data_IF_824083076652
#
_entry.id   IF_824083076652
#
_cell.length_a   1.000
_cell.length_b   1.000
_cell.length_c   1.000
_cell.angle_alpha   90.00
_cell.angle_beta   90.00
_cell.angle_gamma   90.00
#
_symmetry.space_group_name_H-M   'P 1'
#
loop_
_entity.id
_entity.type
_entity.pdbx_description
1 polymer ?
#
# COMPACT_ATOMS: atom_id res chain seq x y z
N UNK A 1 -25.68 52.16 -47.80
CA UNK A 1 -25.67 50.50 -47.91
C UNK A 1 -25.81 50.23 -46.11
N UNK A 2 -26.26 50.77 -45.19
CA UNK A 2 -25.49 49.69 -43.93
C UNK A 2 -26.50 48.28 -43.96
N UNK A 3 -25.45 47.26 -43.16
CA UNK A 3 -25.74 46.38 -42.54
C UNK A 3 -26.01 46.71 -41.68
N UNK A 4 -27.54 45.89 -41.10
CA UNK A 4 -27.74 45.51 -39.36
C UNK A 4 -27.32 44.51 -39.13
N UNK A 5 -26.24 44.29 -37.83
CA UNK A 5 -25.81 42.96 -37.33
C UNK A 5 -27.01 42.24 -36.45
N UNK A 6 -28.02 41.67 -36.42
CA UNK A 6 -28.66 40.87 -35.38
C UNK A 6 -27.78 39.54 -34.32
N UNK A 7 -27.74 40.27 -32.76
CA UNK A 7 -27.03 39.62 -32.14
C UNK A 7 -28.30 38.70 -31.78
N UNK A 8 -28.35 37.49 -32.19
CA UNK A 8 -28.73 36.20 -31.17
C UNK A 8 -28.31 36.50 -29.94
N UNK A 9 -29.52 36.94 -28.68
CA UNK A 9 -29.03 36.23 -27.61
C UNK A 9 -29.18 34.96 -27.44
N UNK A 10 -28.43 34.13 -27.09
CA UNK A 10 -28.76 32.65 -26.41
C UNK A 10 -29.20 33.06 -25.18
N UNK A 11 -30.56 32.77 -23.85
CA UNK A 11 -30.36 32.28 -22.78
C UNK A 11 -30.26 30.99 -22.88
N UNK A 12 -29.53 30.79 -21.73
CA UNK A 12 -28.84 30.03 -20.87
C UNK A 12 -30.32 29.54 -20.44
N UNK A 13 -31.45 28.52 -20.35
CA UNK A 13 -31.96 28.38 -19.18
C UNK A 13 -31.39 27.48 -18.10
N UNK A 14 -30.75 27.95 -16.86
CA UNK A 14 -30.36 27.53 -15.49
C UNK A 14 -31.27 26.66 -15.48
N UNK A 15 -31.05 25.62 -15.55
CA UNK A 15 -31.90 24.23 -14.46
C UNK A 15 -31.71 24.52 -13.38
N UNK A 16 -32.63 24.26 -12.68
CA UNK A 16 -33.16 24.84 -11.07
C UNK A 16 -32.46 23.20 -10.69
N UNK A 17 -31.57 23.79 -10.20
CA UNK A 17 -30.83 22.31 -9.02
C UNK A 17 -31.85 21.97 -7.56
N UNK A 18 -32.53 21.05 -8.30
CA UNK A 18 -33.90 20.15 -7.31
C UNK A 18 -33.52 19.73 -6.11
N UNK A 19 -33.42 20.98 -5.01
CA UNK A 19 -33.27 20.32 -3.57
C UNK A 19 -33.36 19.28 -3.35
N UNK A 20 -32.30 18.21 -2.94
CA UNK A 20 -32.78 16.51 -2.35
C UNK A 20 -33.57 16.84 -0.93
N UNK A 21 -34.22 16.02 -1.33
CA UNK A 21 -35.39 15.22 -0.15
C UNK A 21 -34.62 14.96 0.88
N UNK A 22 -35.11 14.56 2.36
CA UNK A 22 -34.54 14.32 3.42
C UNK A 22 -34.48 13.02 3.60
N UNK A 23 -35.37 11.78 2.80
CA UNK A 23 -34.87 10.45 2.61
C UNK A 23 -33.62 10.64 2.04
N UNK A 24 -33.54 11.19 0.77
CA UNK A 24 -31.96 11.60 0.04
C UNK A 24 -30.69 12.02 0.69
N UNK A 25 -31.22 12.78 1.34
CA UNK A 25 -29.88 13.26 2.58
C UNK A 25 -29.58 12.36 3.36
N UNK A 26 -30.58 11.61 4.02
CA UNK A 26 -30.45 10.78 4.73
C UNK A 26 -29.33 9.59 4.24
N UNK A 27 -30.23 8.84 3.08
CA UNK A 27 -28.86 7.79 2.41
C UNK A 27 -27.56 7.89 1.96
N UNK A 28 -27.47 9.88 1.20
CA UNK A 28 -26.13 9.91 1.58
C UNK A 28 -25.20 9.72 3.12
N UNK A 29 -25.99 10.26 4.16
CA UNK A 29 -24.93 10.63 5.17
C UNK A 29 -25.17 9.02 5.72
N UNK A 30 -25.64 7.83 5.42
CA UNK A 30 -25.77 6.47 5.74
C UNK A 30 -25.00 6.08 4.48
N UNK A 31 -24.99 6.64 3.60
CA UNK A 31 -23.45 5.55 2.91
C UNK A 31 -22.28 6.45 3.18
N UNK A 32 -22.05 7.57 3.12
CA UNK A 32 -20.88 7.97 4.23
C UNK A 32 -20.41 7.56 5.36
N UNK A 33 -21.15 6.93 6.33
CA UNK A 33 -20.82 6.86 7.75
C UNK A 33 -20.15 5.32 7.11
N UNK A 34 -21.31 4.85 6.15
CA UNK A 34 -20.52 3.41 6.05
C UNK A 34 -19.08 3.09 5.55
N UNK A 35 -19.01 4.02 4.39
CA UNK A 35 -17.36 3.84 3.74
C UNK A 35 -16.37 4.44 4.87
N UNK A 36 -16.97 5.22 5.93
CA UNK A 36 -15.86 5.58 6.58
C UNK A 36 -16.03 4.53 8.01
N UNK A 37 -16.58 3.74 8.04
CA UNK A 37 -16.72 2.29 8.98
C UNK A 37 -15.20 1.28 8.28
N UNK A 38 -15.67 1.07 7.22
CA UNK A 38 -14.69 0.39 6.23
C UNK A 38 -13.36 1.12 6.22
N UNK A 39 -12.89 2.38 6.26
CA UNK A 39 -11.85 2.62 5.91
C UNK A 39 -11.10 2.44 7.41
N UNK A 40 -11.98 2.34 8.88
CA UNK A 40 -11.25 2.07 10.00
C UNK A 40 -11.27 0.56 10.15
N UNK A 41 -11.87 -0.21 9.63
CA UNK A 41 -12.09 -1.88 9.49
C UNK A 41 -10.88 -2.13 8.76
N UNK A 42 -10.51 -1.01 8.02
CA UNK A 42 -9.68 -1.49 6.82
C UNK A 42 -7.54 -0.99 7.44
N UNK A 43 -8.18 -0.01 8.41
CA UNK A 43 -6.52 0.48 8.97
C UNK A 43 -6.46 -0.30 10.24
N UNK A 44 -7.36 -1.23 10.93
CA UNK A 44 -7.64 -2.08 12.08
C UNK A 44 -6.44 -3.24 11.66
N UNK A 45 -7.51 -3.91 9.95
CA UNK A 45 -6.90 -4.90 9.60
C UNK A 45 -5.45 -4.74 9.23
N UNK A 46 -5.02 -3.69 8.73
CA UNK A 46 -3.94 -3.54 8.49
C UNK A 46 -2.69 -3.20 9.67
N UNK A 47 -3.32 -2.74 10.91
CA UNK A 47 -2.46 -2.60 12.11
C UNK A 47 -2.39 -4.43 12.61
N UNK A 48 -3.23 -5.42 12.66
CA UNK A 48 -3.68 -6.55 13.35
C UNK A 48 -2.19 -7.46 12.38
N UNK A 49 -2.01 -6.88 11.07
CA UNK A 49 -1.01 -7.37 9.74
C UNK A 49 0.37 -7.46 10.61
N UNK A 50 0.36 -6.28 11.10
CA UNK A 50 1.54 -5.48 11.35
C UNK A 50 2.18 -5.94 12.61
N UNK A 51 1.32 -6.20 13.35
CA UNK A 51 1.38 -6.85 14.64
C UNK A 51 1.61 -8.37 15.19
N UNK A 52 0.87 -9.24 14.51
CA UNK A 52 0.95 -10.45 13.91
C UNK A 52 2.15 -10.67 13.25
N UNK A 53 2.91 -10.13 12.10
CA UNK A 53 4.08 -9.67 11.20
C UNK A 53 5.56 -9.78 12.50
N UNK A 54 5.26 -8.82 13.38
CA UNK A 54 6.00 -8.08 14.41
C UNK A 54 6.27 -9.69 14.89
N UNK A 55 5.41 -10.38 15.81
CA UNK A 55 5.74 -11.67 16.56
C UNK A 55 5.45 -12.85 16.10
N UNK A 56 5.84 -12.92 14.56
CA UNK A 56 6.35 -14.02 13.85
C UNK A 56 4.64 -15.02 13.34
N UNK A 57 4.05 -14.72 14.17
CA UNK A 57 2.41 -15.17 13.49
C UNK A 57 1.95 -15.23 12.61
N UNK A 58 3.01 -16.12 12.01
CA UNK A 58 2.72 -16.51 10.25
C UNK A 58 1.17 -17.12 9.86
N UNK A 59 0.82 -17.82 10.65
CA UNK A 59 -0.98 -18.76 10.12
C UNK A 59 -1.56 -17.51 10.58
N UNK A 60 -1.19 -16.79 11.33
CA UNK A 60 -2.58 -15.64 11.77
C UNK A 60 -2.26 -14.28 10.83
N UNK A 61 -1.02 -14.15 10.26
CA UNK A 61 -0.82 -13.08 9.50
C UNK A 61 -1.07 -13.15 8.53
N UNK A 62 -1.22 -15.14 7.48
CA UNK A 62 -1.93 -14.86 6.33
C UNK A 62 -2.85 -15.52 6.58
N UNK A 63 -3.95 -15.65 7.23
CA UNK A 63 -5.44 -15.64 7.55
C UNK A 63 -5.84 -14.33 7.24
N UNK A 64 -5.26 -13.29 7.53
CA UNK A 64 -6.29 -12.08 7.06
C UNK A 64 -6.20 -11.66 5.20
N UNK A 65 -5.29 -12.45 5.10
CA UNK A 65 -5.45 -13.03 2.88
C UNK A 65 -7.04 -12.99 2.61
N UNK A 66 -7.29 -12.95 1.26
CA UNK A 66 -8.39 -13.52 0.90
C UNK A 66 -7.26 -15.02 0.09
N UNK A 67 -8.46 -16.26 0.06
CA UNK A 67 -7.93 -17.38 -0.29
C UNK A 67 -7.03 -17.41 -1.58
N UNK A 68 -7.47 -16.62 -2.34
CA UNK A 68 -6.62 -16.59 -3.62
C UNK A 68 -5.68 -14.76 -3.33
N UNK A 69 -5.44 -14.68 -2.47
CA UNK A 69 -4.56 -13.08 -1.93
C UNK A 69 -3.26 -13.48 -2.49
N UNK A 70 -2.37 -12.25 -2.41
CA UNK A 70 -1.41 -11.89 -2.90
C UNK A 70 -0.07 -11.36 -2.30
N UNK A 71 0.78 -12.01 -1.98
CA UNK A 71 1.84 -11.10 -0.92
C UNK A 71 3.21 -11.05 -1.93
N UNK A 72 3.65 -9.96 -1.72
CA UNK A 72 4.99 -8.85 -2.64
C UNK A 72 6.07 -8.44 -1.57
N UNK A 73 7.11 -8.68 -1.23
CA UNK A 73 8.03 -8.12 -0.90
C UNK A 73 9.34 -7.67 -1.54
N UNK A 74 9.98 -6.18 -1.56
CA UNK A 74 10.45 -6.46 -2.54
C UNK A 74 10.82 -6.82 -4.14
N UNK A 75 12.31 -7.69 -4.09
CA UNK A 75 12.19 -8.14 -5.19
C UNK A 75 12.31 -9.65 -5.05
N UNK A 76 11.43 -10.17 -3.91
CA UNK A 76 11.20 -11.50 -3.63
C UNK A 76 10.21 -12.50 -4.38
N UNK A 77 9.60 -11.91 -5.02
CA UNK A 77 8.51 -12.19 -6.29
C UNK A 77 7.30 -12.44 -5.39
N UNK A 78 6.11 -12.94 -6.15
CA UNK A 78 4.49 -12.76 -5.68
C UNK A 78 4.61 -14.49 -5.07
N UNK A 79 3.96 -14.72 -4.03
CA UNK A 79 3.57 -15.58 -3.93
C UNK A 79 1.94 -15.77 -3.70
N UNK A 80 1.26 -16.42 -3.45
CA UNK A 80 -0.32 -16.29 -4.04
C UNK A 80 -1.11 -17.41 -3.18
N UNK A 81 -2.03 -17.28 -2.49
CA UNK A 81 -3.18 -17.96 -1.23
C UNK A 81 -2.29 -17.89 -0.50
N UNK A 82 -3.23 -18.58 0.52
CA UNK A 82 -2.60 -18.31 2.23
C UNK A 82 -1.45 -18.90 2.52
N UNK A 83 -1.31 -20.58 2.07
CA UNK A 83 -0.68 -21.24 2.22
C UNK A 83 0.83 -21.03 1.79
N UNK A 84 1.13 -20.45 0.72
CA UNK A 84 2.08 -20.06 -0.10
C UNK A 84 2.63 -19.04 0.77
N UNK A 85 1.37 -17.87 1.04
CA UNK A 85 2.13 -16.66 1.31
C UNK A 85 2.87 -16.86 3.17
N UNK A 86 2.25 -17.85 3.86
CA UNK A 86 2.51 -18.20 4.97
C UNK A 86 4.07 -18.60 4.90
N UNK A 87 4.23 -19.54 3.85
CA UNK A 87 5.83 -20.12 3.52
C UNK A 87 6.40 -18.87 3.11
N UNK A 88 6.19 -17.82 2.77
CA UNK A 88 7.17 -16.67 2.19
C UNK A 88 7.36 -16.07 3.53
N UNK A 89 6.36 -15.80 4.95
CA UNK A 89 6.93 -15.10 5.78
C UNK A 89 8.04 -16.23 6.59
N UNK A 90 8.14 -17.48 5.99
CA UNK A 90 9.36 -18.12 7.04
C UNK A 90 10.34 -17.57 6.30
N UNK A 91 10.51 -16.45 5.06
CA UNK A 91 11.48 -15.98 5.15
C UNK A 91 12.50 -14.91 6.08
N UNK A 92 11.39 -14.58 6.72
CA UNK A 92 11.52 -13.29 7.94
C UNK A 92 11.95 -13.88 9.18
N UNK A 93 11.94 -15.23 9.44
CA UNK A 93 12.65 -16.31 10.96
C UNK A 93 11.67 -17.34 10.83
N UNK A 94 11.66 -17.86 11.82
CA UNK A 94 10.55 -18.74 12.05
C UNK A 94 9.50 -18.30 12.89
N UNK A 95 8.74 -19.66 12.82
CA UNK A 95 7.32 -18.96 13.34
C UNK A 95 7.21 -18.84 15.15
N UNK A 96 7.12 -17.62 15.54
CA UNK A 96 7.09 -17.18 16.92
C UNK A 96 8.57 -16.24 16.49
N UNK A 97 7.93 -15.09 17.95
CA UNK A 97 9.98 -14.31 18.34
C UNK A 97 10.34 -14.84 19.18
N UNK A 98 11.62 -14.99 19.05
CA UNK A 98 12.22 -15.15 19.97
C UNK A 98 13.10 -14.25 21.05
N UNK A 99 13.32 -14.79 21.98
CA UNK A 99 13.39 -13.73 23.40
C UNK A 99 14.48 -13.18 22.49
N UNK A 100 15.10 -11.52 22.82
CA UNK A 100 15.98 -10.81 22.48
C UNK A 100 15.97 -10.36 20.81
N UNK A 101 15.03 -10.48 20.32
CA UNK A 101 14.93 -10.53 18.58
C UNK A 101 13.88 -9.24 18.85
N UNK A 102 14.73 -8.68 18.43
CA UNK A 102 13.39 -6.96 17.40
C UNK A 102 13.15 -7.69 16.45
N UNK A 103 11.76 -7.83 16.12
CA UNK A 103 11.16 -7.19 14.89
C UNK A 103 9.88 -6.61 15.00
N UNK A 104 9.90 -5.40 13.94
CA UNK A 104 8.97 -4.33 13.94
C UNK A 104 8.81 -3.72 12.90
N UNK A 105 7.38 -3.75 11.97
CA UNK A 105 6.96 -3.33 11.33
C UNK A 105 5.64 -2.01 11.15
N UNK A 106 5.95 -1.21 11.36
CA UNK A 106 5.37 0.08 11.61
C UNK A 106 4.21 0.24 10.37
N UNK A 107 3.04 0.25 10.69
CA UNK A 107 2.31 0.56 9.22
C UNK A 107 2.01 2.11 9.71
N UNK A 108 2.53 2.99 8.85
CA UNK A 108 2.06 4.62 9.36
C UNK A 108 1.37 4.99 7.99
N UNK A 109 0.84 6.31 8.61
CA UNK A 109 0.52 7.41 7.10
C UNK A 109 -0.46 6.73 5.93
N UNK A 110 -1.83 6.09 6.44
CA UNK A 110 -2.77 5.38 6.32
C UNK A 110 -3.26 6.51 4.65
N UNK A 111 -3.38 5.95 3.71
CA UNK A 111 -4.49 6.65 2.46
C UNK A 111 -5.21 5.69 2.01
N UNK A 112 -6.45 5.49 2.27
CA UNK A 112 -7.16 4.44 1.79
C UNK A 112 -8.50 5.21 1.55
N UNK A 113 -8.69 4.65 0.01
CA UNK A 113 -9.98 4.61 -0.36
C UNK A 113 -10.45 3.50 -0.93
N UNK A 114 -12.09 3.46 -0.36
CA UNK A 114 -13.13 2.82 -0.45
C UNK A 114 -13.51 2.63 -1.69
N UNK A 115 -13.99 2.31 -2.17
CA UNK A 115 -14.55 1.72 -3.94
C UNK A 115 -16.17 2.51 -3.52
N UNK A 116 -16.86 2.71 -4.56
CA UNK A 116 -18.25 3.65 -3.99
C UNK A 116 -19.23 1.93 -4.08
N UNK A 117 -19.07 1.22 -4.62
CA UNK A 117 -20.11 -0.11 -4.38
C UNK A 117 -19.47 -0.56 -2.54
N UNK A 118 -18.66 0.07 -2.20
CA UNK A 118 -18.07 -0.76 -0.65
C UNK A 118 -17.57 -1.87 -0.49
N UNK A 119 -17.09 -2.78 -1.82
CA UNK A 119 -17.07 -4.45 -1.54
C UNK A 119 -15.41 -4.27 -2.13
N UNK A 120 -14.75 -3.21 -2.78
CA UNK A 120 -12.98 -3.06 -2.72
C UNK A 120 -11.98 -2.11 -2.36
N UNK A 121 -11.49 -1.91 -1.59
CA UNK A 121 -10.49 -0.93 -1.70
C UNK A 121 -8.93 -0.88 -2.01
N UNK A 122 -8.45 0.48 -2.08
CA UNK A 122 -6.69 0.48 -2.17
C UNK A 122 -6.25 1.49 -0.80
N UNK A 123 -5.11 0.80 -0.19
CA UNK A 123 -4.44 2.07 0.50
C UNK A 123 -3.10 1.66 0.57
N UNK A 124 -2.27 2.89 0.46
CA UNK A 124 -1.30 3.23 0.53
C UNK A 124 -0.81 3.45 1.96
N UNK A 125 0.47 2.72 2.74
CA UNK A 125 1.21 3.07 3.84
C UNK A 125 2.54 3.25 4.02
N UNK A 126 3.06 3.83 5.05
CA UNK A 126 4.27 4.00 4.93
C UNK A 126 5.05 3.19 5.96
N UNK A 127 5.98 2.09 5.49
CA UNK A 127 6.62 0.98 6.53
C UNK A 127 7.50 1.40 7.13
N UNK A 128 8.13 1.58 8.03
CA UNK A 128 9.40 1.64 9.12
C UNK A 128 9.45 0.34 9.67
N UNK A 129 10.58 -0.69 9.42
CA UNK A 129 10.97 -1.30 9.94
C UNK A 129 12.70 -1.17 11.01
N UNK A 130 12.68 -1.83 12.29
CA UNK A 130 13.58 -2.17 12.98
C UNK A 130 13.55 -3.96 13.45
N UNK A 131 14.68 -4.21 12.83
CA UNK A 131 15.38 -5.65 13.18
C UNK A 131 16.64 -5.85 13.67
N UNK A 132 16.75 -6.98 14.73
CA UNK A 132 18.09 -6.97 15.49
C UNK A 132 17.68 -8.82 15.96
N UNK A 133 18.86 -9.00 16.39
CA UNK A 133 19.18 -10.02 17.47
C UNK A 133 20.37 -9.90 17.84
N UNK A 134 20.42 -10.66 19.16
CA UNK A 134 21.41 -10.61 20.18
C UNK A 134 22.90 -10.88 19.54
N UNK A 135 23.72 -10.00 19.55
CA UNK A 135 25.08 -9.87 19.07
C UNK A 135 25.17 -10.28 16.97
N UNK A 136 24.24 -9.70 16.80
CA UNK A 136 24.09 -9.48 15.26
C UNK A 136 24.27 -7.72 15.53
N UNK A 137 24.03 -7.04 13.88
CA UNK A 137 23.75 -5.41 13.88
C UNK A 137 22.15 -5.32 13.21
N UNK A 138 21.55 -4.35 14.29
CA UNK A 138 20.21 -3.96 13.74
C UNK A 138 19.93 -3.44 12.39
N UNK A 139 19.42 -3.51 11.83
CA UNK A 139 18.99 -2.73 10.42
C UNK A 139 17.90 -1.74 10.53
N UNK A 140 17.46 -0.82 10.35
CA UNK A 140 16.51 -0.25 9.65
C UNK A 140 16.12 -0.13 7.97
N UNK A 141 15.05 -0.47 7.87
CA UNK A 141 14.40 -0.28 6.88
C UNK A 141 12.83 0.40 6.62
N UNK A 142 12.84 1.06 5.56
CA UNK A 142 11.68 1.81 5.36
C UNK A 142 11.03 1.80 3.91
N UNK A 143 9.73 1.44 3.70
CA UNK A 143 9.38 1.06 2.38
C UNK A 143 7.56 1.93 2.31
N UNK A 144 7.38 1.19 1.16
CA UNK A 144 5.66 1.87 1.01
C UNK A 144 5.15 0.47 1.07
N UNK A 145 3.79 -0.02 1.20
CA UNK A 145 2.77 -0.68 1.23
C UNK A 145 1.53 0.28 -0.23
N UNK A 146 1.50 -0.87 -1.07
CA UNK A 146 0.62 -0.17 -2.13
C UNK A 146 -0.25 -1.70 -1.90
N UNK A 147 -1.24 -1.72 -1.14
CA UNK A 147 -2.14 -2.50 -0.70
C UNK A 147 -3.83 -2.80 -1.40
N UNK A 148 -4.30 -4.20 -1.84
CA UNK A 148 -5.57 -3.94 -2.11
C UNK A 148 -6.11 -4.78 -1.25
N UNK A 149 -7.72 -4.91 -0.88
CA UNK A 149 -8.82 -5.14 0.07
C UNK A 149 -10.11 -5.60 -0.77
N UNK A 150 -10.34 -6.91 -0.13
CA UNK A 150 -11.85 -7.07 -0.69
C UNK A 150 -12.34 -7.74 0.18
N UNK A 151 -13.74 -7.20 0.65
CA UNK A 151 -14.63 -7.43 1.14
C UNK A 151 -15.99 -8.62 1.06
N UNK A 152 -15.44 -10.03 2.19
CA UNK A 152 -16.10 -11.11 1.84
C UNK A 152 -16.72 -11.38 2.46
N UNK A 153 -17.94 -11.44 2.32
CA UNK A 153 -19.18 -11.66 3.46
C UNK A 153 -19.09 -11.15 4.72
N UNK A 154 -19.38 -9.41 4.56
CA UNK A 154 -18.91 -8.78 5.31
C UNK A 154 -17.97 -8.38 6.14
N UNK A 155 -17.05 -9.09 5.77
CA UNK A 155 -15.17 -8.74 6.53
C UNK A 155 -14.24 -8.81 5.54
N UNK A 156 -13.54 -7.74 6.02
CA UNK A 156 -12.36 -7.22 5.05
C UNK A 156 -11.46 -7.80 5.16
N UNK A 157 -10.43 -8.03 3.77
CA UNK A 157 -9.23 -8.85 3.62
C UNK A 157 -8.50 -8.54 2.87
N UNK A 158 -7.58 -8.82 3.19
CA UNK A 158 -5.82 -8.48 2.15
C UNK A 158 -6.19 -9.15 0.67
N UNK A 159 -6.36 -9.09 -0.14
CA UNK A 159 -6.33 -9.12 -1.82
C UNK A 159 -5.24 -9.39 -2.10
N UNK A 160 -4.34 -7.92 -1.92
CA UNK A 160 -2.87 -7.89 -2.53
C UNK A 160 -2.03 -7.38 -1.30
N UNK A 161 -0.79 -7.61 -1.15
CA UNK A 161 -0.18 -6.89 -0.32
C UNK A 161 1.08 -6.86 -1.36
N UNK A 162 1.68 -5.54 -1.53
CA UNK A 162 2.73 -5.27 -1.72
C UNK A 162 3.68 -4.16 -1.20
N UNK A 163 4.93 -4.60 -0.35
CA UNK A 163 6.12 -3.76 -0.22
C UNK A 163 6.92 -3.22 -0.74
N UNK A 164 7.06 -2.11 -1.20
CA UNK A 164 7.66 -1.44 -1.87
C UNK A 164 9.24 -1.52 -1.22
N UNK A 165 10.41 -1.66 -0.99
CA UNK A 165 11.75 -1.19 -0.17
C UNK A 165 12.14 0.03 -0.75
N UNK A 166 11.82 1.16 -0.19
CA UNK A 166 12.37 2.25 -0.35
C UNK A 166 14.10 2.02 0.27
N UNK A 167 14.27 1.45 1.46
CA UNK A 167 15.79 1.17 1.53
C UNK A 167 15.65 0.30 3.09
N UNK A 168 17.37 -0.24 2.47
CA UNK A 168 17.65 -0.64 3.90
C UNK A 168 18.98 -0.74 4.57
N UNK A 169 19.35 -0.54 5.70
CA UNK A 169 20.39 0.10 6.24
C UNK A 169 21.20 -0.61 7.36
N UNK A 170 22.35 -0.92 7.66
CA UNK A 170 22.77 -1.58 8.75
C UNK A 170 22.22 0.22 10.38
N UNK A 171 22.17 -0.28 11.35
CA UNK A 171 21.94 0.40 12.23
C UNK A 171 23.05 1.27 12.85
N UNK A 172 24.48 0.91 12.43
CA UNK A 172 25.20 1.38 13.56
C UNK A 172 26.00 2.43 12.15
N UNK A 173 25.94 1.78 10.94
CA UNK A 173 26.68 2.77 10.26
C UNK A 173 25.72 3.91 9.42
N UNK A 174 24.44 3.52 9.15
CA UNK A 174 23.48 4.47 8.33
C UNK A 174 22.94 4.74 7.44
N UNK A 175 22.24 5.00 6.83
CA UNK A 175 21.61 5.17 4.98
C UNK A 175 22.85 6.40 4.28
N UNK A 176 23.82 6.77 5.42
CA UNK A 176 24.68 7.70 4.91
C UNK A 176 25.76 6.94 4.22
N UNK A 177 26.49 5.48 4.84
CA UNK A 177 27.40 4.59 4.71
C UNK A 177 26.78 3.08 4.21
N UNK A 178 25.78 2.90 4.44
CA UNK A 178 25.33 1.44 4.06
C UNK A 178 24.40 1.65 3.63
N UNK A 179 23.90 0.89 2.32
CA UNK A 179 22.78 0.03 1.83
C UNK A 179 23.11 -1.44 1.42
N UNK A 180 21.74 -1.78 2.32
CA UNK A 180 21.46 -3.23 1.68
C UNK A 180 20.91 -3.52 0.98
N UNK A 181 21.46 -4.29 -0.12
CA UNK A 181 20.54 -4.40 -1.36
C UNK A 181 19.29 -5.77 -0.97
N UNK A 182 18.35 -5.32 -2.08
CA UNK A 182 16.69 -6.14 -1.80
C UNK A 182 17.36 -8.01 -2.35
N UNK A 183 16.45 -8.91 -1.61
CA UNK A 183 17.25 -10.30 -2.30
C UNK A 183 15.86 -10.45 -2.88
N UNK A 184 16.11 -11.00 -3.85
CA UNK A 184 15.52 -11.41 -4.95
C UNK A 184 14.89 -12.70 -4.33
N UNK A 185 14.70 -14.04 -5.73
CA UNK A 185 13.55 -15.00 -5.64
C UNK A 185 13.97 -15.61 -4.80
N UNK A 186 14.18 -16.52 -3.71
CA UNK A 186 14.61 -17.69 -2.27
C UNK A 186 13.97 -19.00 -3.30
N UNK A 187 15.26 -19.56 -3.17
CA UNK A 187 15.52 -21.37 -4.23
C UNK A 187 15.09 -21.91 -2.84
N UNK A 188 14.94 -21.55 -1.67
CA UNK A 188 14.45 -22.36 -0.27
C UNK A 188 12.61 -22.24 -0.54
N UNK A 189 12.40 -21.31 -0.76
CA UNK A 189 10.88 -20.67 -0.68
C UNK A 189 10.21 -20.19 -2.12
N UNK A 190 10.39 -20.79 -3.21
CA UNK A 190 10.38 -20.12 -4.24
C UNK A 190 9.25 -19.61 -4.52
N UNK A 191 8.83 -18.02 -5.16
CA UNK A 191 7.17 -17.66 -5.28
C UNK A 191 7.05 -18.36 -6.38
N UNK A 192 5.47 -17.70 -6.50
CA UNK A 192 5.13 -18.46 -7.67
C UNK A 192 4.60 -17.88 -8.85
N UNK A 193 5.52 -16.61 -8.78
CA UNK A 193 5.93 -15.40 -10.10
C UNK A 193 7.13 -14.99 -9.78
N UNK A 194 7.84 -14.98 -10.16
CA UNK A 194 8.50 -13.12 -10.62
C UNK A 194 8.30 -12.06 -10.21
N UNK A 195 9.05 -11.33 -9.24
CA UNK A 195 8.68 -9.95 -8.75
C UNK A 195 7.77 -9.14 -10.16
N UNK A 196 7.26 -8.09 -9.73
CA UNK A 196 5.54 -8.12 -10.62
C UNK A 196 6.24 -6.48 -11.06
N UNK A 197 7.79 -5.89 -10.47
CA UNK A 197 8.08 -4.93 -11.13
C UNK A 197 9.76 -4.94 -10.57
N UNK A 198 10.17 -4.85 -11.27
CA UNK A 198 11.95 -4.70 -11.38
C UNK A 198 12.62 -3.09 -11.02
N UNK A 199 13.23 -3.14 -9.81
CA UNK A 199 13.28 -1.47 -9.52
C UNK A 199 14.75 -1.44 -8.80
N UNK A 200 15.00 -0.61 -8.28
CA UNK A 200 16.10 -0.23 -6.81
C UNK A 200 16.02 0.30 -6.15
N UNK A 201 16.20 0.08 -5.30
CA UNK A 201 15.78 0.53 -3.46
C UNK A 201 16.90 1.44 -3.37
N UNK A 202 17.38 2.82 -2.53
CA UNK A 202 18.15 3.42 -1.92
C UNK A 202 19.55 2.94 -1.88
N UNK A 203 20.68 3.02 -3.27
CA UNK A 203 20.31 5.20 -3.53
C UNK A 203 19.92 4.95 -4.84
N UNK A 204 19.49 4.14 -5.37
CA UNK A 204 18.55 4.22 -6.65
C UNK A 204 17.02 5.05 -5.99
N UNK A 205 16.17 5.45 -6.97
CA UNK A 205 15.15 5.99 -6.53
C UNK A 205 14.43 5.66 -7.25
N UNK A 206 13.24 4.70 -6.98
CA UNK A 206 11.92 4.44 -7.16
C UNK A 206 10.68 5.07 -6.82
N UNK A 207 9.72 5.16 -7.72
CA UNK A 207 8.55 6.01 -7.46
C UNK A 207 7.34 4.83 -7.60
N UNK A 208 7.03 4.28 -6.07
CA UNK A 208 6.08 3.62 -6.51
C UNK A 208 4.87 3.68 -7.17
N UNK A 209 3.78 3.07 -7.89
CA UNK A 209 2.44 3.75 -8.54
C UNK A 209 1.45 4.26 -7.04
N UNK A 210 1.08 5.49 -7.28
CA UNK A 210 -0.16 6.10 -6.78
C UNK A 210 -1.18 5.57 -7.06
N UNK A 211 -2.06 4.86 -6.18
CA UNK A 211 -3.73 4.30 -6.69
C UNK A 211 -4.22 5.30 -6.24
N UNK A 212 -3.90 6.36 -5.93
CA UNK A 212 -5.35 7.70 -5.39
C UNK A 212 -4.82 9.17 -6.07
N UNK A 213 -6.12 9.70 -6.30
CA UNK A 213 -5.58 11.19 -7.02
C UNK A 213 -5.42 12.48 -6.32
N UNK A 214 -4.64 13.14 -6.70
CA UNK A 214 -4.14 14.17 -5.97
C UNK A 214 -5.55 15.18 -5.35
N UNK A 215 -5.45 15.00 -3.82
CA UNK A 215 -6.96 15.31 -3.29
C UNK A 215 -6.99 17.30 -3.56
N UNK A 216 -5.94 17.73 -4.24
CA UNK A 216 -6.41 19.33 -4.32
C UNK A 216 -6.72 19.25 -5.58
N UNK A 217 -6.51 18.69 -6.63
CA UNK A 217 -6.63 19.00 -8.12
C UNK A 217 -7.60 17.60 -8.63
N UNK A 218 -7.71 17.02 -7.77
CA UNK A 218 -8.08 15.18 -8.52
C UNK A 218 -7.55 14.68 -9.50
N UNK A 219 -6.57 15.23 -10.21
CA UNK A 219 -5.21 14.56 -11.42
C UNK A 219 -4.74 13.23 -10.59
N UNK A 220 -4.81 12.60 -11.83
CA UNK A 220 -4.13 10.94 -11.54
C UNK A 220 -2.60 11.18 -11.72
N UNK A 221 -2.22 10.39 -10.74
CA UNK A 221 -0.60 10.49 -10.52
C UNK A 221 0.04 9.35 -10.97
N UNK A 222 -0.58 8.26 -11.71
CA UNK A 222 -0.23 7.38 -12.15
C UNK A 222 1.42 7.57 -13.34
N UNK A 223 0.97 8.98 -13.86
CA UNK A 223 1.74 9.08 -14.45
C UNK A 223 3.03 10.12 -14.35
N UNK A 224 3.30 10.24 -12.85
CA UNK A 224 4.23 10.78 -12.51
C UNK A 224 6.04 10.10 -13.41
N UNK A 225 7.06 10.77 -13.54
CA UNK A 225 8.10 10.47 -14.51
C UNK A 225 8.94 9.67 -13.63
N UNK A 226 9.30 9.02 -13.38
CA UNK A 226 10.35 8.62 -12.22
C UNK A 226 11.69 9.17 -12.44
N UNK A 227 12.11 9.75 -11.26
CA UNK A 227 13.41 10.45 -11.35
C UNK A 227 14.44 10.01 -11.90
N UNK A 228 15.32 10.76 -12.68
CA UNK A 228 16.54 10.15 -13.58
C UNK A 228 17.30 9.59 -12.89
N UNK A 229 17.74 8.42 -13.38
CA UNK A 229 18.62 7.28 -12.97
C UNK A 229 20.73 8.23 -12.45
N UNK A 230 20.68 9.40 -12.86
CA UNK A 230 21.75 10.13 -12.77
C UNK A 230 21.46 10.80 -11.49
N UNK A 231 22.02 10.29 -10.40
CA UNK A 231 22.92 10.78 -8.99
C UNK A 231 24.47 10.19 -9.33
N UNK A 232 24.93 9.81 -10.31
CA UNK A 232 26.47 9.64 -10.40
C UNK A 232 27.59 10.95 -10.39
N UNK A 233 26.11 12.27 -9.94
CA UNK A 233 27.25 13.21 -10.16
C UNK A 233 26.98 14.44 -9.58
N UNK A 234 26.35 13.84 -8.34
CA UNK A 234 26.65 15.01 -7.22
C UNK A 234 27.57 14.36 -5.88
N UNK A 235 28.39 15.09 -6.37
CA UNK A 235 29.76 15.31 -5.48
C UNK A 235 29.59 16.25 -3.80
#
# INVERSE_FOLDING_TARGET
MRRAALALLAFAAAVPAQAQTVEQRIAAYKHRVELLEDQNAIEDLQADYGYYFDKGLWGEAASLFTADGSFEYGQRGVYIGQAHIRRAMLLFGPQGLAAGHLNNHMQLQAVITVADDGLTAKARWQGMIMLSQPGANGIWGVGVYENEYAKQKGVWKISKLHFYVTAETDYDAGWTKSAIPMDGPSALFPPDRPPSEVYRAFPGAYIPPFDFRHPVTGRSLADIPEPPDDVAGRK
#
